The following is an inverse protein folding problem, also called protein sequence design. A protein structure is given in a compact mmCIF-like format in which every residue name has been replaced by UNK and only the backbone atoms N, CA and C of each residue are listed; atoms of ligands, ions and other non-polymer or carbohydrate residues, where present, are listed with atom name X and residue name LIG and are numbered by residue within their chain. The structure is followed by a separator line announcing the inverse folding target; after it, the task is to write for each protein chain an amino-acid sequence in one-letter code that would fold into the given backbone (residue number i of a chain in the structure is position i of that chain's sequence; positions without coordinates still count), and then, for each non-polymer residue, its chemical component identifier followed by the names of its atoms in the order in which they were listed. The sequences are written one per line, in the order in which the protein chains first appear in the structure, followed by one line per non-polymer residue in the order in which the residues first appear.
data_IF_936864465765
#
_entry.id   IF_936864465765
#
_cell.length_a   1.000
_cell.length_b   1.000
_cell.length_c   1.000
_cell.angle_alpha   90.00
_cell.angle_beta   90.00
_cell.angle_gamma   90.00
#
_symmetry.space_group_name_H-M   'P 1'
#
loop_
_entity.id
_entity.type
_entity.pdbx_description
1 polymer ?
#
# COMPACT_ATOMS: atom_id res chain seq x y z
N UNK A 1 -16.11 8.55 27.83
CA UNK A 1 -16.91 9.28 26.93
C UNK A 1 -15.73 9.26 25.64
N UNK A 2 -14.61 8.54 26.12
CA UNK A 2 -13.99 8.01 24.63
C UNK A 2 -13.71 7.40 23.35
N UNK A 3 -14.63 5.98 23.89
CA UNK A 3 -15.20 5.11 22.81
C UNK A 3 -16.23 5.85 21.62
N UNK A 4 -16.62 6.57 21.84
CA UNK A 4 -17.78 7.47 21.07
C UNK A 4 -16.67 8.19 19.99
N UNK A 5 -15.86 8.92 20.47
CA UNK A 5 -15.08 9.72 19.63
C UNK A 5 -14.06 8.76 18.57
N UNK A 6 -13.74 7.49 19.06
CA UNK A 6 -12.95 6.19 18.06
C UNK A 6 -13.75 6.04 17.16
N UNK A 7 -14.89 5.79 17.57
CA UNK A 7 -15.96 5.20 16.53
C UNK A 7 -16.45 6.27 15.06
N UNK A 8 -16.43 7.51 15.33
CA UNK A 8 -16.58 8.82 14.53
C UNK A 8 -15.54 8.86 13.94
N UNK A 9 -14.38 8.88 14.24
CA UNK A 9 -13.09 8.65 13.44
C UNK A 9 -12.80 7.78 12.41
N UNK A 10 -13.42 6.48 12.42
CA UNK A 10 -13.23 5.23 11.13
C UNK A 10 -14.47 5.62 10.52
N UNK A 11 -15.81 5.82 10.55
CA UNK A 11 -16.61 6.43 9.63
C UNK A 11 -16.24 8.02 8.62
N UNK A 12 -15.55 8.84 8.96
CA UNK A 12 -15.31 9.40 8.33
C UNK A 12 -13.81 9.46 7.25
N UNK A 13 -13.25 8.33 7.38
CA UNK A 13 -12.18 7.82 6.31
C UNK A 13 -12.52 7.48 4.80
N UNK A 14 -13.50 6.91 5.11
CA UNK A 14 -14.66 6.03 3.91
C UNK A 14 -15.18 7.15 2.66
N UNK A 15 -14.89 8.46 3.12
CA UNK A 15 -15.82 9.70 2.39
C UNK A 15 -15.01 10.39 1.43
N UNK A 16 -13.37 10.50 1.57
CA UNK A 16 -12.96 11.16 0.25
C UNK A 16 -12.06 10.55 -0.51
N UNK A 17 -13.08 9.86 -1.45
CA UNK A 17 -12.97 9.77 -2.90
C UNK A 17 -12.87 11.43 -3.43
N UNK A 18 -12.00 12.22 -3.82
CA UNK A 18 -11.95 13.33 -3.87
C UNK A 18 -11.09 13.16 -5.23
N UNK A 19 -11.96 13.01 -6.42
CA UNK A 19 -11.53 13.11 -7.76
C UNK A 19 -11.15 14.22 -8.23
N UNK A 20 -9.58 14.13 -8.02
CA UNK A 20 -8.82 15.67 -8.39
C UNK A 20 -8.75 15.46 -9.86
N UNK A 21 -10.13 16.78 -10.21
CA UNK A 21 -10.56 17.24 -11.63
C UNK A 21 -9.67 18.39 -11.26
N UNK A 22 -8.41 18.78 -11.06
CA UNK A 22 -7.25 19.44 -11.46
C UNK A 22 -7.58 19.75 -12.97
N UNK A 23 -7.55 20.99 -12.85
CA UNK A 23 -7.83 22.00 -14.03
C UNK A 23 -7.12 21.53 -15.22
N UNK A 24 -7.98 21.85 -16.46
CA UNK A 24 -7.55 22.09 -17.78
C UNK A 24 -6.40 23.07 -17.57
N UNK A 25 -5.45 22.75 -17.72
CA UNK A 25 -3.65 23.74 -17.64
C UNK A 25 -2.99 23.21 -18.57
N UNK A 26 -2.77 22.68 -19.55
CA UNK A 26 -1.80 22.59 -20.69
C UNK A 26 -1.42 20.96 -20.60
N UNK A 27 -1.72 20.08 -20.79
CA UNK A 27 -1.27 18.65 -20.51
C UNK A 27 -0.84 18.47 -22.26
N UNK A 28 0.67 17.99 -22.04
CA UNK A 28 1.08 17.64 -23.55
C UNK A 28 0.75 15.92 -23.69
N UNK A 29 -0.12 16.35 -25.11
CA UNK A 29 -0.81 15.03 -25.25
C UNK A 29 0.19 14.65 -26.82
N UNK A 30 -0.12 13.35 -27.17
CA UNK A 30 0.29 12.69 -28.14
C UNK A 30 0.58 13.37 -29.47
N UNK A 31 -0.42 14.69 -29.57
CA UNK A 31 -0.40 15.76 -30.88
C UNK A 31 0.34 16.38 -30.27
N UNK A 32 1.54 16.72 -29.25
CA UNK A 32 2.00 18.11 -28.49
C UNK A 32 3.45 17.93 -29.34
N UNK A 33 3.98 19.10 -30.19
CA UNK A 33 5.06 18.71 -31.03
C UNK A 33 5.96 19.32 -30.05
N UNK A 34 7.46 18.43 -30.23
CA UNK A 34 8.34 18.91 -29.14
C UNK A 34 9.48 19.86 -30.02
N UNK A 35 9.35 20.53 -31.16
CA UNK A 35 10.28 21.45 -31.90
C UNK A 35 9.16 22.54 -32.19
N UNK A 36 9.43 23.62 -32.52
CA UNK A 36 7.95 24.76 -32.72
C UNK A 36 8.78 24.44 -34.44
N UNK A 37 9.03 24.25 -35.41
CA UNK A 37 9.06 24.13 -36.18
C UNK A 37 10.09 22.82 -37.53
N UNK A 38 9.49 21.87 -38.27
CA UNK A 38 9.68 21.18 -38.58
C UNK A 38 10.37 21.69 -39.82
N UNK A 39 12.03 21.33 -39.78
CA UNK A 39 12.97 22.06 -40.71
C UNK A 39 12.73 20.86 -41.78
N UNK A 40 12.35 20.89 -42.83
CA UNK A 40 11.88 20.25 -44.19
C UNK A 40 13.60 19.86 -44.40
N UNK A 41 13.47 18.80 -44.22
CA UNK A 41 14.90 18.69 -45.21
C UNK A 41 14.84 17.35 -46.12
N UNK A 42 15.28 17.13 -46.91
CA UNK A 42 14.37 15.70 -47.77
C UNK A 42 15.35 14.55 -47.98
N UNK A 43 15.53 13.17 -47.88
CA UNK A 43 16.07 12.21 -48.29
C UNK A 43 17.23 12.36 -49.02
N UNK A 44 17.84 13.21 -49.10
CA UNK A 44 19.04 13.51 -50.22
C UNK A 44 20.85 13.74 -49.60
N UNK A 45 20.85 12.99 -48.37
CA UNK A 45 22.46 13.48 -48.43
C UNK A 45 22.94 12.49 -47.43
N UNK A 46 24.00 11.50 -48.18
CA UNK A 46 24.63 10.48 -47.56
C UNK A 46 26.02 10.66 -46.96
N UNK A 47 26.27 10.53 -45.33
CA UNK A 47 27.28 10.25 -45.02
C UNK A 47 28.22 10.81 -45.07
N UNK A 48 29.04 11.23 -44.16
CA UNK A 48 30.57 11.15 -44.04
C UNK A 48 31.09 11.81 -42.64
N UNK A 49 31.92 10.99 -42.29
CA UNK A 49 32.52 11.27 -41.50
C UNK A 49 33.07 11.95 -39.97
N UNK A 50 32.77 11.75 -38.76
CA UNK A 50 33.38 11.83 -37.64
C UNK A 50 34.70 13.49 -37.60
N UNK A 51 34.12 13.93 -35.72
CA UNK A 51 35.18 14.43 -35.36
C UNK A 51 35.82 15.44 -36.32
N UNK A 52 34.98 16.89 -35.44
CA UNK A 52 35.56 18.04 -34.99
C UNK A 52 34.09 18.67 -35.06
N UNK A 53 33.97 19.05 -33.62
CA UNK A 53 33.13 20.19 -32.90
C UNK A 53 33.10 19.57 -31.45
N UNK A 54 34.20 19.86 -30.80
CA UNK A 54 34.44 20.10 -29.26
C UNK A 54 34.98 21.79 -29.60
N UNK A 55 33.78 22.54 -28.91
CA UNK A 55 34.26 24.23 -28.37
C UNK A 55 33.20 25.20 -29.12
N UNK A 56 31.82 24.74 -28.82
CA UNK A 56 30.86 25.67 -28.96
C UNK A 56 29.93 26.03 -27.54
N UNK A 57 31.09 26.43 -26.53
CA UNK A 57 30.04 26.49 -25.38
C UNK A 57 28.58 28.10 -25.78
N UNK A 58 27.66 27.44 -25.72
CA UNK A 58 26.63 28.09 -25.65
C UNK A 58 26.41 28.81 -24.03
N UNK A 59 26.52 29.99 -24.05
CA UNK A 59 26.86 30.76 -22.42
C UNK A 59 25.62 30.96 -21.77
N UNK A 60 23.98 30.46 -22.40
CA UNK A 60 23.02 30.62 -21.76
C UNK A 60 22.14 29.25 -21.06
N UNK A 61 22.69 27.87 -21.63
CA UNK A 61 22.29 26.92 -20.82
C UNK A 61 21.68 27.07 -19.56
N UNK A 62 20.93 26.94 -18.96
CA UNK A 62 20.65 26.15 -17.65
C UNK A 62 21.44 25.47 -16.97
N UNK A 63 22.22 25.39 -15.49
CA UNK A 63 22.53 24.65 -14.82
C UNK A 63 22.43 23.30 -14.72
N UNK A 64 23.21 22.11 -15.85
CA UNK A 64 23.01 21.18 -16.42
C UNK A 64 23.10 20.00 -15.20
N UNK A 65 22.98 20.60 -13.39
CA UNK A 65 23.29 19.75 -12.47
C UNK A 65 21.43 19.40 -12.26
N UNK A 66 20.73 20.23 -12.03
CA UNK A 66 19.32 19.47 -12.16
C UNK A 66 18.64 18.28 -13.21
N UNK A 67 19.19 18.23 -14.23
CA UNK A 67 18.88 17.19 -15.20
C UNK A 67 19.10 16.03 -14.78
N UNK A 68 20.78 16.11 -14.42
CA UNK A 68 21.37 15.05 -13.87
C UNK A 68 20.84 14.75 -12.55
N UNK A 69 20.33 15.04 -11.48
CA UNK A 69 19.89 14.81 -10.50
C UNK A 69 18.24 14.18 -10.58
N UNK A 70 17.45 14.83 -11.20
CA UNK A 70 16.36 14.14 -11.78
C UNK A 70 16.66 12.94 -12.44
N UNK A 71 17.37 12.44 -13.48
CA UNK A 71 17.88 11.20 -13.51
C UNK A 71 18.12 10.23 -12.83
N UNK A 72 18.79 10.84 -11.67
CA UNK A 72 19.63 9.78 -10.38
C UNK A 72 18.64 9.39 -9.47
N UNK A 73 17.60 10.87 -9.20
CA UNK A 73 16.47 9.95 -8.63
C UNK A 73 15.77 8.74 -9.22
N UNK A 74 15.27 9.14 -10.96
CA UNK A 74 14.54 8.22 -11.15
C UNK A 74 15.41 6.74 -11.42
N UNK A 75 16.52 6.66 -11.42
CA UNK A 75 17.31 5.59 -11.18
C UNK A 75 17.05 5.00 -10.00
N UNK A 76 17.20 5.59 -9.25
CA UNK A 76 17.31 5.29 -7.23
C UNK A 76 15.88 4.24 -7.55
N UNK A 77 14.60 5.39 -7.70
CA UNK A 77 13.60 4.95 -7.16
C UNK A 77 13.11 4.30 -8.57
N UNK A 78 13.63 3.64 -9.63
CA UNK A 78 13.19 2.62 -10.42
C UNK A 78 13.94 1.03 -9.55
N UNK A 79 15.16 1.73 -9.12
CA UNK A 79 15.91 0.79 -8.52
C UNK A 79 14.97 -0.02 -7.39
N UNK A 80 14.53 0.78 -6.78
CA UNK A 80 14.02 0.36 -4.99
C UNK A 80 12.32 -0.50 -5.54
N UNK A 81 11.59 -0.41 -6.44
CA UNK A 81 11.01 -0.20 -6.97
C UNK A 81 10.41 -1.48 -7.99
N UNK A 82 11.77 -2.05 -8.55
CA UNK A 82 11.75 -3.32 -9.24
C UNK A 82 12.39 -4.21 -8.43
N UNK A 83 11.61 -5.43 -8.94
CA UNK A 83 11.20 -6.79 -8.04
C UNK A 83 12.24 -7.57 -8.61
N UNK A 84 13.32 -8.31 -8.06
CA UNK A 84 14.28 -8.70 -7.69
C UNK A 84 13.77 -10.48 -7.68
N UNK A 85 13.53 -11.16 -8.64
CA UNK A 85 12.90 -12.46 -8.52
C UNK A 85 14.21 -13.58 -8.16
N UNK A 86 15.14 -13.17 -8.24
CA UNK A 86 16.17 -14.21 -8.26
C UNK A 86 16.98 -14.19 -6.42
N UNK A 87 16.88 -13.11 -5.96
CA UNK A 87 17.11 -12.39 -4.46
C UNK A 87 15.67 -13.15 -3.30
N UNK A 88 14.49 -13.58 -3.45
CA UNK A 88 13.94 -14.60 -3.40
C UNK A 88 14.17 -15.53 -2.39
N UNK A 89 15.38 -16.21 -2.77
CA UNK A 89 16.15 -17.39 -2.09
C UNK A 89 17.08 -16.91 -1.16
N UNK A 90 16.68 -17.23 0.01
CA UNK A 90 17.69 -17.35 1.80
C UNK A 90 18.51 -16.42 1.54
N UNK A 91 18.21 -14.85 2.00
CA UNK A 91 19.43 -14.14 2.42
C UNK A 91 20.02 -14.91 2.73
N UNK A 92 21.44 -14.77 2.20
CA UNK A 92 22.61 -15.23 2.87
C UNK A 92 23.23 -14.46 3.39
N UNK A 93 23.00 -14.06 4.36
CA UNK A 93 23.61 -13.56 5.87
C UNK A 93 24.82 -14.62 6.34
N UNK A 94 26.05 -13.91 6.36
CA UNK A 94 27.10 -14.78 7.23
C UNK A 94 26.32 -15.07 8.55
N UNK A 95 26.71 -16.59 8.95
CA UNK A 95 26.54 -16.88 10.61
C UNK A 95 27.46 -15.82 11.81
N UNK A 96 28.53 -15.69 11.29
CA UNK A 96 29.11 -14.66 11.63
C UNK A 96 28.76 -13.01 11.85
N UNK A 97 28.16 -12.67 10.72
CA UNK A 97 27.34 -11.10 10.79
C UNK A 97 25.91 -11.37 11.87
N UNK A 98 24.82 -12.93 12.07
CA UNK A 98 23.80 -13.32 12.39
C UNK A 98 24.46 -12.95 13.94
N UNK A 99 25.55 -14.18 13.97
CA UNK A 99 25.62 -13.54 15.95
C UNK A 99 26.25 -12.37 16.54
N UNK A 100 26.65 -11.54 16.01
CA UNK A 100 27.10 -10.36 15.73
C UNK A 100 26.23 -8.71 15.92
N UNK A 101 25.00 -9.77 15.24
CA UNK A 101 23.29 -8.63 15.11
C UNK A 101 22.94 -9.27 16.06
N UNK A 102 22.61 -10.45 16.79
CA UNK A 102 22.06 -11.23 18.10
C UNK A 102 22.15 -10.30 19.11
N UNK A 103 23.95 -10.29 19.39
CA UNK A 103 24.39 -9.52 20.70
C UNK A 103 24.11 -8.32 20.13
N UNK A 104 24.02 -7.42 19.25
CA UNK A 104 23.90 -6.00 19.53
C UNK A 104 22.40 -5.92 19.67
N UNK A 105 21.30 -6.35 19.20
CA UNK A 105 20.25 -6.53 19.66
C UNK A 105 20.06 -6.88 21.03
N UNK A 106 20.16 -7.65 21.47
CA UNK A 106 20.40 -8.42 23.06
C UNK A 106 20.56 -6.99 23.61
N UNK A 107 21.93 -6.44 23.73
CA UNK A 107 22.25 -5.90 24.35
C UNK A 107 21.79 -4.32 23.93
N UNK A 108 21.14 -3.83 23.50
CA UNK A 108 20.41 -2.60 23.25
C UNK A 108 19.14 -2.92 23.84
N UNK A 109 18.64 -4.23 23.70
CA UNK A 109 17.46 -3.79 24.21
C UNK A 109 17.45 -4.27 25.83
N UNK A 110 18.25 -4.84 26.41
CA UNK A 110 18.51 -4.68 27.99
C UNK A 110 18.90 -3.55 28.79
N UNK A 111 19.50 -2.85 27.65
CA UNK A 111 19.64 -1.56 27.83
C UNK A 111 18.24 -0.55 28.48
N UNK A 112 17.65 -0.77 27.12
CA UNK A 112 16.11 -0.41 27.26
C UNK A 112 15.50 -0.78 27.79
N UNK A 113 15.35 -1.98 28.64
CA UNK A 113 14.13 -2.56 28.87
C UNK A 113 13.61 -2.29 30.30
N UNK A 114 14.63 -1.72 31.21
CA UNK A 114 14.19 -0.97 32.42
C UNK A 114 13.74 0.33 32.39
N UNK A 115 13.77 1.12 31.20
CA UNK A 115 12.98 2.41 30.76
C UNK A 115 12.18 2.53 29.90
N UNK A 116 11.52 1.36 29.75
CA UNK A 116 10.09 1.28 29.24
C UNK A 116 9.28 0.41 29.73
N UNK A 117 8.39 1.27 30.46
CA UNK A 117 6.98 0.94 31.09
C UNK A 117 6.57 -0.20 29.93
N UNK A 118 6.35 -1.56 30.40
CA UNK A 118 6.47 -2.78 29.41
C UNK A 118 4.73 -2.37 29.98
N UNK A 119 3.86 -2.62 28.56
CA UNK A 119 2.45 -2.87 28.86
C UNK A 119 2.15 -4.44 29.72
N UNK A 120 2.70 -5.50 29.71
CA UNK A 120 2.81 -6.54 30.45
C UNK A 120 3.39 -6.80 31.76
N UNK A 121 3.92 -5.81 32.67
CA UNK A 121 4.00 -5.69 33.62
C UNK A 121 2.66 -5.42 34.83
N UNK A 122 1.45 -5.33 33.85
CA UNK A 122 0.22 -4.93 35.17
C UNK A 122 0.06 -6.50 35.25
N UNK A 123 0.46 -6.62 36.68
CA UNK A 123 -0.05 -7.77 37.36
C UNK A 123 -1.10 -8.08 36.80
N UNK A 124 -0.74 -9.44 35.83
CA UNK A 124 -1.94 -10.35 35.52
C UNK A 124 -3.05 -10.22 35.34
N UNK A 125 -3.90 -8.90 34.57
CA UNK A 125 -5.39 -8.98 34.55
C UNK A 125 -5.76 -9.83 34.07
N UNK A 126 -6.35 -10.62 35.19
CA UNK A 126 -6.82 -11.82 34.47
C UNK A 126 -8.41 -11.56 33.29
N UNK A 127 -8.34 -12.34 32.39
CA UNK A 127 -9.34 -11.57 31.38
C UNK A 127 -10.35 -11.84 32.13
N UNK A 128 -11.25 -11.91 32.95
CA UNK A 128 -12.34 -12.23 33.87
C UNK A 128 -11.99 -11.64 35.01
N UNK A 129 -12.73 -10.71 35.17
CA UNK A 129 -12.96 -10.06 36.68
C UNK A 129 -14.11 -10.55 37.59
N UNK A 130 -14.03 -11.39 39.26
CA UNK A 130 -14.80 -11.58 39.54
C UNK A 130 -15.62 -10.78 39.86
N UNK A 131 -16.80 -11.22 39.73
CA UNK A 131 -18.18 -10.81 39.65
C UNK A 131 -18.43 -10.81 41.47
N UNK A 132 -18.54 -9.69 42.20
CA UNK A 132 -19.31 -10.04 43.50
C UNK A 132 -21.07 -10.59 43.69
N UNK A 133 -21.23 -11.61 44.20
CA UNK A 133 -22.54 -11.95 44.23
C UNK A 133 -22.77 -12.92 43.20
N UNK A 134 -22.68 -13.60 42.14
CA UNK A 134 -22.78 -13.93 41.24
C UNK A 134 -24.52 -14.78 41.23
N UNK A 135 -24.97 -15.32 42.19
CA UNK A 135 -26.06 -15.67 42.67
C UNK A 135 -27.45 -14.70 41.80
N UNK A 136 -26.75 -13.04 42.70
CA UNK A 136 -27.66 -12.39 42.41
C UNK A 136 -27.69 -12.22 40.66
N UNK A 137 -27.04 -12.22 40.33
CA UNK A 137 -26.85 -11.69 38.59
C UNK A 137 -27.30 -13.24 38.08
N UNK A 138 -27.02 -14.09 38.40
CA UNK A 138 -27.87 -15.21 37.48
C UNK A 138 -28.98 -16.04 37.76
N UNK A 139 -29.81 -15.33 39.04
CA UNK A 139 -31.10 -15.02 39.73
C UNK A 139 -31.57 -14.01 38.49
N UNK A 140 -30.85 -13.17 38.17
CA UNK A 140 -32.00 -12.15 37.21
C UNK A 140 -32.36 -12.47 36.22
N UNK A 141 -33.71 -11.14 35.65
CA UNK A 141 -34.64 -11.92 34.57
C UNK A 141 -33.70 -12.19 33.24
N UNK A 142 -33.80 -13.21 32.62
CA UNK A 142 -33.14 -13.61 31.74
C UNK A 142 -33.76 -12.99 30.59
N UNK A 143 -33.11 -12.71 29.61
CA UNK A 143 -33.26 -12.39 28.06
C UNK A 143 -34.41 -12.35 27.41
N UNK A 144 -35.32 -11.04 27.03
CA UNK A 144 -36.76 -11.35 26.90
C UNK A 144 -37.08 -12.03 25.60
N UNK A 145 -37.90 -12.65 25.39
CA UNK A 145 -38.15 -13.55 24.58
C UNK A 145 -37.97 -13.00 23.11
N UNK A 146 -38.64 -11.63 23.09
CA UNK A 146 -38.76 -10.89 21.91
C UNK A 146 -37.56 -10.47 21.33
N UNK A 147 -36.38 -10.25 21.94
CA UNK A 147 -35.20 -10.27 21.90
C UNK A 147 -34.00 -11.02 21.07
N UNK A 148 -34.54 -12.10 21.57
CA UNK A 148 -34.07 -13.05 21.28
C UNK A 148 -34.58 -14.18 19.90
N UNK A 149 -36.01 -13.63 19.52
CA UNK A 149 -36.39 -13.64 18.28
C UNK A 149 -36.11 -13.22 17.06
N UNK A 150 -35.71 -11.57 17.63
CA UNK A 150 -35.41 -10.72 17.19
C UNK A 150 -33.83 -10.57 16.43
N UNK A 151 -32.78 -11.08 17.61
CA UNK A 151 -31.50 -11.96 17.20
C UNK A 151 -31.59 -13.04 15.97
N UNK A 152 -32.11 -14.44 16.07
CA UNK A 152 -32.49 -15.02 15.29
C UNK A 152 -33.16 -14.58 13.90
N UNK A 153 -34.10 -13.69 13.54
CA UNK A 153 -34.19 -13.15 12.55
C UNK A 153 -33.03 -12.21 11.94
N UNK A 154 -32.69 -11.63 12.46
CA UNK A 154 -31.46 -11.00 11.79
C UNK A 154 -30.33 -11.50 11.75
N UNK A 155 -30.15 -12.87 12.44
CA UNK A 155 -28.90 -14.19 12.20
C UNK A 155 -29.35 -14.41 10.55
N UNK A 156 -30.50 -15.01 10.49
CA UNK A 156 -31.20 -15.84 9.74
C UNK A 156 -31.17 -14.83 8.09
N UNK A 157 -31.43 -13.62 8.28
CA UNK A 157 -31.28 -12.59 7.55
C UNK A 157 -29.76 -12.30 6.64
N UNK A 158 -28.86 -12.06 7.57
CA UNK A 158 -27.90 -12.18 7.18
C UNK A 158 -27.27 -13.65 6.39
N UNK A 159 -27.51 -14.67 6.85
CA UNK A 159 -26.98 -15.74 6.40
C UNK A 159 -27.68 -15.76 4.93
N UNK A 160 -29.32 -15.59 4.81
CA UNK A 160 -29.46 -15.49 3.55
C UNK A 160 -29.08 -14.54 2.46
N UNK A 161 -28.87 -13.25 3.10
CA UNK A 161 -27.67 -12.19 2.32
C UNK A 161 -26.42 -12.80 1.81
N UNK A 162 -25.61 -13.41 2.59
CA UNK A 162 -24.31 -13.86 2.32
C UNK A 162 -24.67 -15.33 1.33
N UNK A 163 -25.86 -15.80 1.08
CA UNK A 163 -25.77 -16.91 -0.12
C UNK A 163 -26.03 -16.47 -1.09
N UNK A 164 -26.78 -14.92 -1.15
CA UNK A 164 -26.58 -13.92 -2.79
C UNK A 164 -25.03 -13.71 -3.12
N UNK A 165 -24.04 -13.61 -2.26
CA UNK A 165 -22.89 -13.40 -2.78
C UNK A 165 -22.29 -14.31 -3.93
N UNK A 166 -22.72 -14.33 -4.64
CA UNK A 166 -22.10 -15.27 -5.64
C UNK A 166 -22.70 -15.00 -7.28
N UNK A 167 -21.60 -15.69 -8.10
CA UNK A 167 -21.37 -15.04 -9.35
C UNK A 167 -22.32 -16.21 -10.29
N UNK A 168 -23.05 -15.29 -10.91
CA UNK A 168 -24.37 -15.44 -11.71
C UNK A 168 -23.26 -15.40 -12.94
N UNK A 169 -23.76 -16.85 -13.30
CA UNK A 169 -23.53 -17.00 -14.88
C UNK A 169 -24.37 -16.70 -15.84
N UNK A 170 -23.72 -16.46 -17.02
CA UNK A 170 -23.99 -15.18 -18.10
C UNK A 170 -23.83 -15.96 -19.57
N UNK A 171 -22.28 -16.18 -19.36
CA UNK A 171 -22.12 -17.12 -20.64
C UNK A 171 -20.72 -18.14 -20.25
N UNK A 172 -20.52 -19.49 -20.99
CA UNK A 172 -19.66 -20.24 -21.11
C UNK A 172 -18.17 -19.78 -20.93
N UNK A 173 -17.25 -19.39 -20.20
CA UNK A 173 -16.14 -19.26 -20.48
C UNK A 173 -15.24 -20.04 -20.97
N UNK A 174 -15.52 -21.54 -21.64
CA UNK A 174 -14.87 -22.42 -22.00
C UNK A 174 -16.13 -23.11 -23.28
N UNK A 175 -15.71 -22.86 -24.37
CA UNK A 175 -16.66 -23.50 -25.66
C UNK A 175 -15.33 -24.55 -25.96
N UNK A 176 -15.77 -25.55 -26.13
CA UNK A 176 -14.87 -26.37 -26.93
C UNK A 176 -14.94 -26.34 -28.46
N UNK A 177 -13.92 -26.16 -29.04
CA UNK A 177 -13.64 -25.93 -30.29
C UNK A 177 -13.53 -27.49 -31.18
N UNK A 178 -15.05 -27.71 -31.86
CA UNK A 178 -15.30 -28.97 -33.02
C UNK A 178 -15.48 -28.43 -34.00
N UNK A 179 -14.48 -28.56 -35.49
CA UNK A 179 -14.07 -28.17 -36.52
C UNK A 179 -15.30 -29.46 -37.50
N UNK A 180 -16.33 -28.75 -37.80
CA UNK A 180 -17.25 -29.45 -38.93
C UNK A 180 -16.91 -30.51 -39.31
#
# INVERSE_FOLDING_TARGET
MECVRSLWSYASRCFSCQEDSSGQGNEANERTHLLADPVSNSPAVRRTDSEIFTGQEYPNSMPKKDEQSALAKILQETSENIIDVAAMDTQKLEASEYNDRIKIYTQRLQQQWSNVNHPNQVENTSLLKDIPNPESVLASVSIAPDDLNMIKTMVLKASCAISEIKVTHTENLVVPFRIP
#
